data_IF_154995517623
#
_entry.id   IF_154995517623
#
_cell.length_a   1.000
_cell.length_b   1.000
_cell.length_c   1.000
_cell.angle_alpha   90.00
_cell.angle_beta   90.00
_cell.angle_gamma   90.00
#
_symmetry.space_group_name_H-M   'P 1'
#
loop_
_entity.id
_entity.type
_entity.pdbx_description
1 polymer ?
#
# COMPACT_ATOMS: atom_id res chain seq x y z
N UNK A 1 7.14 71.69 -10.22
CA UNK A 1 7.16 71.31 -8.94
C UNK A 1 5.66 71.48 -8.54
N UNK A 2 5.22 69.69 -8.40
CA UNK A 2 3.76 69.54 -8.31
C UNK A 2 3.01 69.49 -7.37
N UNK A 3 1.45 69.48 -7.08
CA UNK A 3 1.32 69.23 -6.34
C UNK A 3 1.62 68.16 -5.17
N UNK A 4 2.15 67.38 -5.15
CA UNK A 4 2.75 66.10 -3.93
C UNK A 4 3.47 66.91 -3.01
N UNK A 5 4.29 67.85 -3.05
CA UNK A 5 5.48 68.45 -2.33
C UNK A 5 4.35 69.67 -1.35
N UNK A 6 3.40 70.05 -1.45
CA UNK A 6 2.09 70.54 -0.56
C UNK A 6 1.54 69.62 0.01
N UNK A 7 0.99 68.87 0.13
CA UNK A 7 -0.02 67.54 0.52
C UNK A 7 1.12 67.30 2.23
N UNK A 8 2.44 66.85 1.37
CA UNK A 8 3.36 66.25 2.57
C UNK A 8 3.80 67.17 3.34
N UNK A 9 3.67 68.38 2.83
CA UNK A 9 4.30 69.36 4.68
C UNK A 9 2.83 69.59 5.21
N UNK A 10 0.93 69.25 5.05
CA UNK A 10 0.76 69.56 5.81
C UNK A 10 0.02 68.30 6.48
N UNK A 11 0.72 67.24 6.67
CA UNK A 11 -0.08 66.19 6.74
C UNK A 11 0.95 65.31 7.89
N UNK A 12 2.34 65.24 8.08
CA UNK A 12 3.72 65.16 8.57
C UNK A 12 3.27 63.41 9.63
N UNK A 13 3.24 62.62 8.67
CA UNK A 13 3.84 61.29 8.92
C UNK A 13 2.65 60.44 9.87
N UNK A 14 1.69 60.81 9.94
CA UNK A 14 0.61 60.11 10.59
C UNK A 14 0.24 59.26 9.78
N UNK A 15 0.16 59.21 8.04
CA UNK A 15 -0.41 58.25 7.75
C UNK A 15 0.38 57.55 6.96
N UNK A 16 1.72 57.08 7.33
CA UNK A 16 3.07 56.26 6.79
C UNK A 16 2.58 54.69 8.14
N UNK A 17 1.45 54.84 8.33
CA UNK A 17 1.12 53.26 8.56
C UNK A 17 0.80 52.55 7.53
N UNK A 18 2.24 51.50 7.14
CA UNK A 18 1.56 50.62 6.39
C UNK A 18 0.38 49.63 6.84
N UNK A 19 -0.52 49.95 6.04
CA UNK A 19 -1.82 49.26 6.28
C UNK A 19 -1.31 47.72 5.39
N UNK A 20 -0.72 46.73 6.03
CA UNK A 20 -0.10 45.96 4.98
C UNK A 20 -1.35 45.35 3.64
N UNK A 21 -0.42 45.39 2.94
CA UNK A 21 -0.49 45.23 1.59
C UNK A 21 -1.76 44.16 1.42
N UNK A 22 -3.16 43.98 1.86
CA UNK A 22 -4.07 42.78 1.55
C UNK A 22 -4.30 42.49 0.23
N UNK A 23 -3.52 40.94 0.38
CA UNK A 23 -3.42 40.22 -0.67
C UNK A 23 -4.93 40.33 -1.94
N UNK A 24 -4.83 39.68 -2.94
CA UNK A 24 -5.79 39.23 -3.98
C UNK A 24 -6.92 38.68 -2.84
N UNK A 25 -8.18 38.73 -3.15
CA UNK A 25 -9.40 37.87 -2.16
C UNK A 25 -9.18 36.85 -3.07
N UNK A 26 -9.40 35.71 -1.94
CA UNK A 26 -9.25 34.14 -2.46
C UNK A 26 -11.25 33.56 -2.55
N UNK A 27 -11.24 32.53 -3.41
CA UNK A 27 -12.91 32.40 -3.72
C UNK A 27 -13.00 31.36 -2.39
N UNK A 28 -14.51 31.89 -1.81
CA UNK A 28 -14.92 31.43 -0.84
C UNK A 28 -14.95 30.03 -0.26
N UNK A 29 -14.63 29.83 1.03
CA UNK A 29 -14.50 28.45 0.95
C UNK A 29 -15.24 28.19 2.41
N UNK A 30 -16.63 27.54 1.81
CA UNK A 30 -17.81 26.71 2.98
C UNK A 30 -17.65 25.65 3.10
N UNK A 31 -17.66 25.61 4.54
CA UNK A 31 -17.85 24.27 5.08
C UNK A 31 -19.23 24.17 5.55
N UNK A 32 -19.64 22.49 5.55
CA UNK A 32 -21.08 22.24 5.77
C UNK A 32 -20.68 21.61 7.14
N UNK A 33 -21.75 21.53 8.22
CA UNK A 33 -21.44 21.13 9.27
C UNK A 33 -20.67 19.78 9.80
N UNK A 34 -21.34 18.77 8.72
CA UNK A 34 -20.35 17.92 9.35
C UNK A 34 -18.41 17.70 9.20
N UNK A 35 -18.55 18.80 7.33
CA UNK A 35 -17.11 18.78 7.67
C UNK A 35 -16.75 19.71 9.13
N UNK A 36 -16.77 20.34 9.22
CA UNK A 36 -16.83 21.82 10.31
C UNK A 36 -16.56 20.59 11.90
N UNK A 37 -17.52 20.12 12.10
CA UNK A 37 -17.71 18.79 12.85
C UNK A 37 -16.11 18.15 13.20
N UNK A 38 -15.84 17.13 11.51
CA UNK A 38 -14.78 16.15 11.50
C UNK A 38 -13.41 16.83 11.63
N UNK A 39 -13.18 18.10 11.02
CA UNK A 39 -12.20 18.90 10.83
C UNK A 39 -11.76 19.49 12.59
N UNK A 40 -12.87 19.77 13.21
CA UNK A 40 -12.69 20.23 14.46
C UNK A 40 -12.18 18.95 15.73
N UNK A 41 -12.54 17.94 15.24
CA UNK A 41 -12.41 16.80 15.93
C UNK A 41 -10.43 16.28 15.25
N UNK A 42 -9.99 16.55 14.34
CA UNK A 42 -9.41 16.35 13.75
C UNK A 42 -7.96 16.91 14.31
N UNK A 43 -8.52 18.45 14.56
CA UNK A 43 -7.62 19.64 15.37
C UNK A 43 -7.49 18.99 16.43
N UNK A 44 -8.40 18.85 17.66
CA UNK A 44 -8.17 18.47 18.96
C UNK A 44 -7.95 17.14 19.52
N UNK A 45 -8.34 16.25 18.78
CA UNK A 45 -8.04 15.18 19.11
C UNK A 45 -6.29 14.60 19.50
N UNK A 46 -5.70 14.12 20.57
CA UNK A 46 -4.48 13.49 21.02
C UNK A 46 -4.12 12.60 19.87
N UNK A 47 -4.88 11.74 19.33
CA UNK A 47 -4.38 10.61 18.47
C UNK A 47 -4.59 11.22 17.55
N UNK A 48 -4.76 12.12 17.00
CA UNK A 48 -4.48 12.57 15.66
C UNK A 48 -3.28 12.74 14.98
N UNK A 49 -3.02 12.30 13.99
CA UNK A 49 -1.16 12.26 13.21
C UNK A 49 -1.21 14.11 12.82
N UNK A 50 0.18 14.41 13.29
CA UNK A 50 0.06 16.42 13.62
C UNK A 50 0.29 16.68 12.14
N UNK A 51 0.43 16.23 11.06
CA UNK A 51 0.31 16.73 9.57
C UNK A 51 -1.32 16.81 9.34
N UNK A 52 -2.01 16.04 9.74
CA UNK A 52 -3.64 15.79 9.76
C UNK A 52 -4.61 16.64 10.39
N UNK A 53 -4.09 16.88 11.88
CA UNK A 53 -4.55 18.10 12.53
C UNK A 53 -3.86 19.61 12.30
N UNK A 54 -2.74 19.52 11.81
CA UNK A 54 -2.35 20.99 11.02
C UNK A 54 -3.00 21.44 9.86
N UNK A 55 -3.55 20.49 8.87
CA UNK A 55 -4.18 20.36 7.67
C UNK A 55 -5.49 20.88 8.06
N UNK A 56 -6.37 20.32 8.64
CA UNK A 56 -7.49 20.64 9.49
C UNK A 56 -7.69 22.24 9.99
N UNK A 57 -6.50 22.67 10.94
CA UNK A 57 -6.79 23.92 11.56
C UNK A 57 -6.75 24.88 10.23
N UNK A 58 -5.76 24.70 8.75
CA UNK A 58 -5.45 25.49 7.64
C UNK A 58 -7.14 25.69 7.64
N UNK A 59 -7.56 24.53 7.26
CA UNK A 59 -9.12 24.52 6.41
C UNK A 59 -9.89 24.94 7.18
N UNK A 60 -10.28 24.99 8.81
CA UNK A 60 -11.02 26.07 9.43
C UNK A 60 -10.58 27.49 9.50
N UNK A 61 -9.27 27.40 9.64
CA UNK A 61 -9.22 29.02 9.64
C UNK A 61 -9.34 29.66 8.04
N UNK A 62 -8.90 29.18 7.30
CA UNK A 62 -9.63 29.65 5.87
C UNK A 62 -11.26 29.37 5.61
N UNK A 63 -11.92 29.66 6.34
CA UNK A 63 -13.29 29.14 6.70
C UNK A 63 -13.80 30.12 7.36
N UNK A 64 -13.27 30.93 7.87
CA UNK A 64 -13.22 31.88 8.51
C UNK A 64 -13.85 33.42 7.64
N UNK A 65 -13.16 33.03 6.22
CA UNK A 65 -13.26 34.31 5.33
C UNK A 65 -11.72 34.68 5.24
N UNK A 66 -11.86 35.83 4.36
CA UNK A 66 -10.62 36.38 3.97
C UNK A 66 -9.35 36.13 2.85
N UNK A 67 -7.98 36.63 3.31
CA UNK A 67 -6.94 36.18 2.70
C UNK A 67 -6.00 35.04 3.12
N UNK A 68 -5.41 34.13 2.22
CA UNK A 68 -5.06 32.89 3.54
C UNK A 68 -3.44 33.72 3.93
N UNK A 69 -2.87 35.05 4.50
CA UNK A 69 -2.23 35.69 4.89
C UNK A 69 -2.25 35.95 6.32
N UNK A 70 -3.57 36.29 7.09
CA UNK A 70 -3.41 35.42 8.31
C UNK A 70 -3.68 34.34 8.57
N UNK A 71 -4.21 33.69 7.95
CA UNK A 71 -3.76 31.77 8.33
C UNK A 71 -2.56 31.52 8.44
N UNK A 72 -1.45 31.64 7.47
CA UNK A 72 -0.25 31.28 7.56
C UNK A 72 0.30 31.91 8.59
N UNK A 73 0.33 33.26 9.27
CA UNK A 73 0.79 33.61 9.95
C UNK A 73 0.22 33.44 11.79
N UNK A 74 -1.22 33.34 11.80
CA UNK A 74 -1.49 32.14 12.99
C UNK A 74 -1.49 31.14 13.12
N UNK A 75 -0.68 30.39 11.91
CA UNK A 75 -0.54 28.94 12.72
C UNK A 75 1.03 28.96 12.23
N UNK A 76 1.77 29.80 11.61
CA UNK A 76 3.19 29.69 11.92
C UNK A 76 3.70 29.36 10.81
N UNK A 77 3.08 29.27 9.37
CA UNK A 77 3.84 28.32 8.01
C UNK A 77 3.73 29.06 6.86
N UNK A 78 4.55 28.37 5.97
CA UNK A 78 4.21 29.58 4.46
C UNK A 78 3.03 29.26 4.06
N UNK A 79 2.81 30.30 3.41
CA UNK A 79 1.63 30.74 2.65
C UNK A 79 1.25 30.13 1.59
N UNK A 80 2.83 29.38 0.71
CA UNK A 80 1.93 28.68 -0.12
C UNK A 80 1.81 26.84 0.35
N UNK A 81 2.17 26.56 1.13
CA UNK A 81 1.18 25.50 2.55
C UNK A 81 0.20 25.59 2.67
N UNK A 82 -0.66 27.08 3.14
CA UNK A 82 -1.85 27.09 2.99
C UNK A 82 -2.70 27.39 1.70
N UNK A 83 -1.70 28.23 0.64
CA UNK A 83 -3.13 27.99 -1.14
C UNK A 83 -3.15 26.92 -1.40
N UNK A 84 -1.88 25.71 -1.05
CA UNK A 84 -1.86 24.18 -1.60
C UNK A 84 -2.97 23.56 -0.90
N UNK A 85 -3.15 23.17 0.46
CA UNK A 85 -4.33 22.87 1.31
C UNK A 85 -5.58 23.40 1.09
N UNK A 86 -5.69 24.63 0.98
CA UNK A 86 -7.25 25.22 0.69
C UNK A 86 -7.48 24.81 -0.55
N UNK A 87 -6.21 24.80 -1.64
CA UNK A 87 -6.98 24.15 -3.56
C UNK A 87 -6.91 22.64 -2.98
N UNK A 88 -6.65 21.73 -2.10
CA UNK A 88 -6.80 20.37 -2.58
C UNK A 88 -8.11 20.31 -1.19
N UNK A 89 -8.49 21.00 -0.53
CA UNK A 89 -9.51 20.63 0.28
C UNK A 89 -10.84 21.34 -1.10
N UNK A 90 -10.66 21.96 -1.63
CA UNK A 90 -12.24 22.55 -2.62
C UNK A 90 -12.36 21.54 -3.65
N UNK A 91 -11.04 20.88 -4.12
CA UNK A 91 -11.11 19.98 -5.28
C UNK A 91 -11.87 18.75 -4.59
N UNK A 92 -11.24 18.34 -3.38
CA UNK A 92 -11.39 16.17 -3.26
C UNK A 92 -12.11 17.12 -1.38
N UNK A 93 -12.67 17.99 -0.61
CA UNK A 93 -12.99 18.05 0.58
C UNK A 93 -12.27 17.23 1.64
N UNK A 94 -12.48 16.87 2.45
CA UNK A 94 -11.66 15.84 3.60
C UNK A 94 -10.84 14.85 3.03
N UNK A 95 -11.02 14.11 2.17
CA UNK A 95 -9.94 13.31 1.54
C UNK A 95 -9.13 14.46 0.65
N UNK A 96 -8.70 15.46 0.18
CA UNK A 96 -8.27 15.76 -0.10
C UNK A 96 -6.89 16.76 1.12
N UNK A 97 -7.55 16.36 2.60
CA UNK A 97 -6.18 16.33 3.65
C UNK A 97 -5.58 14.77 3.67
N UNK A 98 -5.20 14.06 3.31
CA UNK A 98 -4.66 12.82 3.36
C UNK A 98 -3.54 12.98 2.55
N UNK A 99 -2.29 12.10 2.58
CA UNK A 99 -0.91 11.93 1.87
C UNK A 99 -1.90 11.25 1.00
N UNK A 100 -1.47 11.26 -0.89
CA UNK A 100 -1.66 10.74 -1.73
C UNK A 100 -0.31 9.34 -1.57
N UNK A 101 -1.11 8.17 -2.20
CA UNK A 101 0.09 7.18 -2.43
C UNK A 101 1.02 7.52 -3.03
N UNK A 102 2.35 7.25 -2.38
CA UNK A 102 3.61 7.74 -2.83
C UNK A 102 4.06 7.03 -4.06
N UNK A 103 4.00 7.13 -4.91
CA UNK A 103 4.36 6.80 -6.28
C UNK A 103 5.75 5.62 -5.99
N UNK A 104 6.38 5.50 -5.03
CA UNK A 104 7.63 5.20 -4.22
C UNK A 104 8.51 5.45 -5.72
N UNK A 105 9.99 4.54 -4.89
CA UNK A 105 10.91 4.03 -6.43
C UNK A 105 10.80 3.22 -7.07
N UNK A 106 10.50 3.16 -8.30
CA UNK A 106 10.21 2.36 -9.28
C UNK A 106 11.22 1.24 -9.00
N UNK A 107 10.67 0.08 -9.11
CA UNK A 107 11.17 -1.67 -8.67
C UNK A 107 12.50 -1.75 -10.06
N UNK A 108 13.91 -1.80 -9.05
CA UNK A 108 15.27 -2.01 -10.72
C UNK A 108 15.15 -3.41 -11.01
N UNK A 109 14.30 -3.98 -10.53
CA UNK A 109 14.35 -5.37 -11.03
C UNK A 109 12.87 -5.54 -11.90
N UNK A 110 13.30 -5.64 -13.41
CA UNK A 110 11.77 -5.98 -14.02
C UNK A 110 10.68 -7.00 -13.61
N UNK A 111 10.12 -7.16 -14.16
CA UNK A 111 8.79 -8.10 -14.47
C UNK A 111 8.78 -9.53 -15.31
N UNK A 112 9.86 -9.34 -16.06
CA UNK A 112 10.31 -10.45 -17.10
C UNK A 112 11.60 -11.23 -15.99
N UNK A 113 12.61 -10.94 -15.14
CA UNK A 113 13.68 -11.40 -14.39
C UNK A 113 13.11 -12.25 -13.27
N UNK A 114 11.99 -11.63 -12.82
CA UNK A 114 11.01 -12.03 -11.53
C UNK A 114 10.44 -12.90 -12.05
N UNK A 115 9.87 -13.08 -13.38
CA UNK A 115 8.54 -14.23 -14.35
C UNK A 115 10.25 -15.53 -14.42
N UNK A 116 11.41 -14.87 -14.91
CA UNK A 116 12.77 -16.12 -15.10
C UNK A 116 13.12 -16.97 -13.88
N UNK A 117 12.70 -15.92 -12.95
CA UNK A 117 13.04 -17.36 -11.12
C UNK A 117 11.89 -17.56 -10.82
N UNK A 118 10.88 -17.42 -11.15
CA UNK A 118 9.74 -17.89 -10.60
C UNK A 118 9.49 -19.38 -11.55
N UNK A 119 9.51 -19.12 -12.70
CA UNK A 119 9.82 -20.62 -13.79
C UNK A 119 10.80 -21.16 -13.19
N UNK A 120 12.49 -20.87 -13.53
CA UNK A 120 13.22 -21.89 -12.94
C UNK A 120 13.34 -22.43 -11.77
N UNK A 121 12.39 -22.07 -10.93
CA UNK A 121 12.00 -22.51 -9.49
C UNK A 121 11.32 -23.22 -9.76
N UNK A 122 10.20 -23.57 -10.42
CA UNK A 122 9.88 -24.74 -10.54
C UNK A 122 9.75 -26.01 -10.99
N UNK A 123 11.13 -25.65 -12.22
CA UNK A 123 11.79 -26.69 -12.46
C UNK A 123 12.59 -27.15 -11.82
N UNK A 124 13.37 -28.50 -11.93
CA UNK A 124 14.54 -28.92 -11.04
C UNK A 124 15.54 -28.43 -11.36
N UNK A 125 16.24 -28.08 -10.26
CA UNK A 125 17.92 -27.31 -10.99
C UNK A 125 19.18 -29.19 -11.50
N UNK A 126 19.58 -28.92 -12.52
CA UNK A 126 20.28 -29.21 -13.63
C UNK A 126 21.55 -29.57 -12.35
N UNK A 127 21.42 -30.97 -12.35
CA UNK A 127 22.82 -31.47 -11.23
C UNK A 127 22.61 -32.80 -10.22
N UNK A 128 22.76 -32.35 -9.58
CA UNK A 128 22.97 -33.62 -8.24
C UNK A 128 22.39 -32.50 -6.84
N UNK A 129 21.86 -31.69 -7.32
CA UNK A 129 20.96 -30.89 -6.14
C UNK A 129 19.49 -30.99 -6.21
N UNK A 130 19.13 -31.80 -4.82
CA UNK A 130 17.33 -32.10 -5.01
C UNK A 130 16.39 -30.74 -5.33
N UNK A 131 16.93 -29.55 -4.54
CA UNK A 131 15.98 -28.50 -4.86
C UNK A 131 17.13 -27.42 -5.28
N UNK A 132 16.34 -26.03 -5.18
CA UNK A 132 17.15 -24.79 -5.62
C UNK A 132 17.45 -24.38 -4.00
N UNK A 133 18.91 -23.92 -4.04
CA UNK A 133 19.50 -22.97 -3.38
C UNK A 133 19.19 -21.56 -3.35
N UNK A 134 19.15 -20.46 -2.67
CA UNK A 134 19.73 -19.12 -3.25
C UNK A 134 20.27 -18.96 -3.59
N UNK A 135 21.81 -19.59 -3.45
CA UNK A 135 23.10 -19.67 -4.53
C UNK A 135 23.37 -20.34 -5.50
N UNK A 136 22.42 -21.52 -5.96
CA UNK A 136 22.34 -22.46 -7.52
C UNK A 136 21.26 -21.08 -8.23
N UNK A 137 20.16 -20.50 -7.44
CA UNK A 137 19.31 -20.03 -8.30
C UNK A 137 19.86 -18.63 -8.57
N UNK A 138 20.79 -17.84 -7.94
CA UNK A 138 21.56 -16.81 -8.05
C UNK A 138 22.23 -16.97 -9.24
N UNK A 139 23.22 -17.98 -9.33
CA UNK A 139 24.00 -18.17 -10.16
C UNK A 139 23.93 -18.39 -11.36
N UNK A 140 22.20 -19.17 -11.44
CA UNK A 140 21.58 -19.44 -12.99
C UNK A 140 20.96 -18.47 -13.63
N UNK A 141 20.67 -17.54 -13.11
CA UNK A 141 19.97 -15.65 -13.24
C UNK A 141 20.98 -14.73 -13.23
N UNK A 142 21.59 -14.31 -12.75
CA UNK A 142 22.67 -13.53 -12.58
C UNK A 142 22.09 -12.25 -11.82
N UNK A 143 21.01 -12.76 -11.00
CA UNK A 143 20.75 -12.27 -9.69
C UNK A 143 20.84 -12.74 -8.43
N UNK A 144 21.36 -11.43 -7.38
CA UNK A 144 21.91 -11.57 -6.12
C UNK A 144 21.28 -12.40 -5.03
N UNK A 145 21.40 -13.16 -4.37
CA UNK A 145 21.36 -14.32 -3.37
C UNK A 145 19.87 -13.23 -2.63
N UNK A 146 20.02 -12.39 -2.37
CA UNK A 146 18.82 -11.41 -1.39
C UNK A 146 17.96 -11.18 -2.27
N UNK A 147 17.91 -10.67 -3.25
CA UNK A 147 16.55 -10.60 -4.75
C UNK A 147 16.19 -11.96 -4.65
N UNK A 148 16.63 -12.82 -4.89
CA UNK A 148 15.94 -14.72 -5.04
C UNK A 148 15.15 -14.66 -3.81
N UNK A 149 16.01 -14.26 -2.54
CA UNK A 149 15.15 -14.49 -1.28
C UNK A 149 13.83 -13.45 -1.43
N UNK A 150 13.95 -12.67 -1.65
CA UNK A 150 12.53 -11.98 -1.53
C UNK A 150 11.84 -11.98 -2.52
N UNK A 151 11.92 -12.58 -3.86
CA UNK A 151 11.36 -12.96 -4.86
C UNK A 151 10.40 -14.05 -4.23
N UNK A 152 11.55 -15.28 -3.55
CA UNK A 152 10.36 -16.18 -3.09
C UNK A 152 9.49 -15.92 -2.33
N UNK A 153 9.89 -15.01 -1.37
CA UNK A 153 9.15 -14.58 -0.20
C UNK A 153 7.62 -14.24 -0.76
N UNK A 154 7.96 -13.35 -1.82
CA UNK A 154 6.89 -12.39 -1.99
C UNK A 154 5.60 -13.49 -3.09
N UNK A 155 6.45 -14.73 -3.71
CA UNK A 155 5.63 -15.89 -4.41
C UNK A 155 4.78 -16.81 -3.06
N UNK A 156 5.64 -16.71 -1.90
CA UNK A 156 5.60 -18.07 -1.11
C UNK A 156 6.33 -19.28 -1.89
N UNK A 157 7.15 -19.51 -2.90
CA UNK A 157 8.12 -20.45 -3.34
C UNK A 157 9.05 -20.81 -2.05
N UNK A 158 8.84 -22.37 -2.48
CA UNK A 158 9.71 -23.19 -0.84
C UNK A 158 10.14 -24.22 -1.64
N UNK A 159 11.43 -23.89 -2.27
CA UNK A 159 12.18 -25.08 -3.47
C UNK A 159 12.20 -26.48 -2.91
N UNK A 160 12.64 -26.28 -1.29
CA UNK A 160 12.77 -27.53 -0.44
C UNK A 160 11.58 -28.21 -0.06
N UNK A 161 10.46 -27.70 0.01
CA UNK A 161 9.00 -28.04 0.05
C UNK A 161 8.86 -29.01 -1.15
N UNK A 162 8.74 -30.08 -1.41
CA UNK A 162 8.61 -30.47 -2.95
C UNK A 162 7.46 -31.56 -2.16
N UNK A 163 5.80 -31.78 -2.51
CA UNK A 163 5.09 -33.11 -2.58
C UNK A 163 5.81 -34.11 -3.04
N UNK A 164 6.01 -34.54 -2.67
CA UNK A 164 6.18 -36.18 -3.19
C UNK A 164 4.82 -37.11 -3.92
N UNK A 165 4.36 -37.50 -4.58
CA UNK A 165 3.13 -38.65 -5.24
C UNK A 165 3.91 -39.63 -4.95
N UNK A 166 3.19 -40.72 -4.18
CA UNK A 166 3.84 -41.79 -4.16
C UNK A 166 3.03 -42.22 -5.09
N UNK A 167 3.23 -42.54 -6.70
CA UNK A 167 2.46 -43.12 -7.94
C UNK A 167 3.37 -44.82 -7.85
N UNK A 168 2.34 -45.71 -7.65
CA UNK A 168 3.38 -47.17 -8.35
C UNK A 168 3.68 -47.51 -8.77
N UNK A 169 4.85 -48.14 -9.08
CA UNK A 169 5.48 -48.46 -10.10
C UNK A 169 5.01 -49.76 -10.62
N UNK A 170 3.89 -50.57 -9.91
CA UNK A 170 3.25 -51.47 -10.96
C UNK A 170 2.70 -50.68 -12.53
N UNK A 171 2.98 -52.07 -13.53
CA UNK A 171 2.78 -51.87 -14.79
C UNK A 171 1.22 -51.88 -15.33
N UNK A 172 0.82 -52.32 -14.08
CA UNK A 172 -0.50 -52.72 -14.04
C UNK A 172 -1.55 -51.42 -13.05
N UNK A 173 -0.53 -50.56 -12.76
CA UNK A 173 -1.33 -49.82 -12.07
C UNK A 173 -2.25 -48.83 -12.43
N UNK A 174 -2.47 -48.65 -13.76
CA UNK A 174 -3.67 -47.64 -14.27
C UNK A 174 -5.01 -48.51 -14.30
N UNK A 175 -4.69 -49.83 -15.07
CA UNK A 175 -5.57 -50.75 -15.19
C UNK A 175 -6.51 -51.08 -13.57
N UNK A 176 -5.44 -51.35 -12.64
CA UNK A 176 -6.08 -51.62 -11.07
C UNK A 176 -7.05 -50.53 -10.69
N UNK A 177 -6.00 -49.57 -10.80
CA UNK A 177 -6.80 -48.11 -10.17
C UNK A 177 -8.54 -48.18 -11.32
N UNK A 178 -8.68 -48.00 -12.72
CA UNK A 178 -9.75 -48.01 -12.76
C UNK A 178 -10.58 -49.29 -12.67
N UNK A 179 -10.32 -50.24 -12.04
CA UNK A 179 -10.87 -51.66 -12.11
C UNK A 179 -11.89 -51.19 -10.43
N UNK A 180 -10.94 -50.62 -9.61
CA UNK A 180 -11.30 -50.27 -8.41
C UNK A 180 -12.43 -49.19 -8.39
N UNK A 181 -12.19 -47.83 -9.00
CA UNK A 181 -12.80 -46.85 -9.66
C UNK A 181 -14.14 -47.13 -10.04
N UNK A 182 -14.29 -48.27 -11.11
CA UNK A 182 -15.62 -49.03 -11.42
C UNK A 182 -16.10 -49.72 -10.75
N UNK A 183 -16.29 -50.07 -9.61
CA UNK A 183 -17.16 -51.05 -8.72
C UNK A 183 -17.56 -49.82 -8.04
N UNK A 184 -16.89 -48.66 -7.59
CA UNK A 184 -17.95 -46.86 -7.48
C UNK A 184 -18.43 -46.78 -7.85
N UNK A 185 -18.31 -46.64 -9.60
CA UNK A 185 -19.26 -46.40 -10.78
C UNK A 185 -20.19 -47.19 -10.58
N UNK A 186 -20.40 -48.68 -10.80
CA UNK A 186 -21.17 -49.47 -11.04
C UNK A 186 -20.95 -50.88 -9.98
N UNK A 187 -21.36 -50.70 -8.46
CA UNK A 187 -21.30 -51.20 -7.11
C UNK A 187 -22.05 -52.40 -7.34
N UNK A 188 -21.88 -53.80 -7.79
CA UNK A 188 -22.70 -54.80 -7.63
C UNK A 188 -23.49 -55.05 -6.59
N UNK A 189 -24.83 -55.38 -6.92
CA UNK A 189 -25.67 -56.19 -5.78
C UNK A 189 -25.17 -56.83 -4.66
N UNK A 190 -25.16 -56.32 -3.13
CA UNK A 190 -25.07 -57.25 -2.36
C UNK A 190 -23.66 -57.13 -2.23
N UNK A 191 -22.31 -56.08 -2.61
CA UNK A 191 -20.91 -56.67 -2.61
C UNK A 191 -20.50 -55.48 -1.68
N UNK A 192 -19.85 -56.14 -0.76
CA UNK A 192 -19.04 -55.05 0.04
C UNK A 192 -17.50 -54.76 0.07
N UNK A 193 -17.34 -53.79 0.41
CA UNK A 193 -15.56 -53.09 -0.08
C UNK A 193 -15.13 -52.67 1.45
N UNK A 194 -14.14 -53.61 1.48
CA UNK A 194 -12.80 -53.97 2.79
C UNK A 194 -12.01 -53.05 2.07
N UNK A 195 -11.52 -52.04 2.96
CA UNK A 195 -10.64 -51.80 3.07
C UNK A 195 -9.51 -52.04 4.02
N UNK A 196 -8.71 -52.46 3.98
CA UNK A 196 -7.58 -52.74 4.84
C UNK A 196 -6.19 -52.14 4.04
N UNK A 197 -5.73 -50.80 5.69
CA UNK A 197 -4.37 -50.39 5.09
C UNK A 197 -3.45 -50.70 6.15
N UNK A 198 -2.21 -51.31 5.80
CA UNK A 198 -1.17 -51.37 7.00
C UNK A 198 -0.31 -50.42 7.05
N UNK A 199 -0.79 -49.26 8.46
CA UNK A 199 0.10 -48.17 8.48
C UNK A 199 1.56 -48.99 9.53
N UNK A 200 2.50 -48.91 8.90
CA UNK A 200 3.33 -49.65 9.78
C UNK A 200 3.94 -47.75 10.62
N UNK A 201 3.82 -48.05 11.76
CA UNK A 201 4.28 -46.89 12.79
C UNK A 201 3.29 -45.82 13.19
N UNK A 202 1.37 -46.51 13.39
CA UNK A 202 0.64 -45.97 14.41
C UNK A 202 0.70 -47.24 15.66
N UNK A 203 1.02 -46.21 16.80
CA UNK A 203 1.08 -46.86 17.96
C UNK A 203 -0.39 -47.24 18.32
N UNK A 204 -0.90 -48.57 18.24
CA UNK A 204 -2.48 -48.63 18.72
C UNK A 204 -2.45 -48.07 20.26
N UNK A 205 -2.27 -47.07 20.73
CA UNK A 205 -2.68 -45.97 22.45
C UNK A 205 -3.96 -45.50 21.92
N UNK A 206 -5.20 -46.13 21.84
CA UNK A 206 -6.56 -45.83 22.25
C UNK A 206 -7.38 -46.58 22.59
N UNK A 207 -7.76 -47.15 23.87
CA UNK A 207 -8.76 -48.01 24.05
C UNK A 207 -9.79 -47.25 24.71
#
# INVERSE_FOLDING_TARGET
>A
MGKWRRAFAAERIADLEDAGRIGRPKADLVLDDAERLQLTQWARRAKTAQFLALRARIVLRCAEGGTNQPAATDLGIDRSTVDRRRARFIAHRLDGLQDEPRSGRPPSILLDRVEEVVIATLESPAGQDTHWSRASMAQRTGLSKSTIGRIWKKFDLKPHLQDSFKLSTDPQFVAKVVDVVGLYHHPPEKAVVLCVDEKSQIQALDR
#
